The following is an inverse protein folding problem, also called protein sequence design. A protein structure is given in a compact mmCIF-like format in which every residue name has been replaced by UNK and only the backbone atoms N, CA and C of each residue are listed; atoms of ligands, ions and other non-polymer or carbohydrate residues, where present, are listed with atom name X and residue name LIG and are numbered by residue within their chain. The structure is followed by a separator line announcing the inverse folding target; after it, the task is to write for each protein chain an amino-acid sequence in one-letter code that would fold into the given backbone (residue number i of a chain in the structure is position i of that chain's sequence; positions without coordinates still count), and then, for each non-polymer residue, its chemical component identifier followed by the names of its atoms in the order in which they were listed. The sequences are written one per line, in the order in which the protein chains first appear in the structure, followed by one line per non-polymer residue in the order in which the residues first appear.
data_IF_080174406161
#
_entry.id   IF_080174406161
#
_cell.length_a   1.000
_cell.length_b   1.000
_cell.length_c   1.000
_cell.angle_alpha   90.00
_cell.angle_beta   90.00
_cell.angle_gamma   90.00
#
_symmetry.space_group_name_H-M   'P 1'
#
loop_
_entity.id
_entity.type
_entity.pdbx_description
1 polymer ?
#
# COMPACT_ATOMS: atom_id res chain seq x y z
N UNK A 1 0.00 -65.85 45.62
CA UNK A 1 -0.60 -64.86 45.01
C UNK A 1 -0.06 -63.47 44.70
N UNK A 2 0.39 -63.37 43.46
CA UNK A 2 1.76 -62.26 43.12
C UNK A 2 0.64 -61.45 42.38
N UNK A 3 0.31 -59.89 43.07
CA UNK A 3 0.13 -58.65 42.47
C UNK A 3 0.98 -58.64 41.70
N UNK A 4 0.55 -58.61 39.89
CA UNK A 4 1.00 -57.38 39.20
C UNK A 4 0.61 -56.27 39.13
N UNK A 5 1.45 -55.36 39.45
CA UNK A 5 1.31 -53.66 38.81
C UNK A 5 1.26 -53.97 37.98
N UNK A 6 0.25 -53.40 36.95
CA UNK A 6 0.85 -52.50 35.26
C UNK A 6 0.92 -50.96 35.46
N UNK A 7 2.17 -50.36 35.40
CA UNK A 7 2.30 -48.89 35.39
C UNK A 7 1.78 -48.30 33.63
N UNK A 8 0.86 -47.74 33.92
CA UNK A 8 0.85 -47.41 32.35
C UNK A 8 1.72 -46.14 32.46
N UNK A 9 2.69 -45.84 31.57
CA UNK A 9 3.17 -44.69 30.91
C UNK A 9 2.39 -43.86 29.96
N UNK A 10 2.02 -42.73 30.49
CA UNK A 10 1.16 -41.57 29.70
C UNK A 10 2.35 -41.00 28.53
N UNK A 11 2.56 -40.93 27.90
CA UNK A 11 3.66 -40.11 27.16
C UNK A 11 3.00 -39.31 26.34
N UNK A 12 2.78 -37.91 27.18
CA UNK A 12 2.59 -36.53 26.68
C UNK A 12 3.23 -36.57 25.82
N UNK A 13 2.66 -36.51 24.53
CA UNK A 13 3.51 -35.79 23.08
C UNK A 13 2.71 -34.42 23.36
N UNK A 14 4.02 -33.58 23.25
CA UNK A 14 3.45 -31.96 23.39
C UNK A 14 4.38 -31.73 22.04
N UNK A 15 2.87 -31.55 20.85
CA UNK A 15 3.32 -30.75 20.33
C UNK A 15 3.75 -29.65 20.21
N UNK A 16 4.83 -29.48 19.88
CA UNK A 16 5.23 -27.83 19.76
C UNK A 16 5.28 -28.12 18.22
N UNK A 17 3.90 -26.53 18.05
CA UNK A 17 3.48 -26.45 16.98
C UNK A 17 4.51 -24.92 16.51
N UNK A 18 5.68 -25.18 16.30
CA UNK A 18 6.74 -24.41 15.71
C UNK A 18 5.77 -23.29 14.46
N UNK A 19 5.24 -22.20 15.09
CA UNK A 19 4.79 -21.33 14.00
C UNK A 19 5.74 -20.93 13.32
N UNK A 20 5.83 -21.76 11.89
CA UNK A 20 6.36 -21.69 10.92
C UNK A 20 6.62 -20.26 10.13
N UNK A 21 7.47 -19.21 10.69
CA UNK A 21 7.69 -17.40 10.12
C UNK A 21 7.31 -17.86 8.97
N UNK A 22 6.47 -18.03 8.34
CA UNK A 22 5.93 -17.80 6.68
C UNK A 22 6.10 -16.55 6.40
N UNK A 23 7.39 -15.88 5.85
CA UNK A 23 7.61 -14.31 5.40
C UNK A 23 6.04 -13.99 4.88
N UNK A 24 5.75 -13.27 4.65
CA UNK A 24 4.74 -12.30 4.07
C UNK A 24 5.52 -11.43 3.17
N UNK A 25 4.95 -11.91 1.96
CA UNK A 25 6.06 -11.40 0.53
C UNK A 25 4.55 -10.46 -0.08
N UNK A 26 5.07 -8.90 -0.05
CA UNK A 26 3.84 -7.93 -0.38
C UNK A 26 5.36 -7.11 -0.69
N UNK A 27 4.84 -6.21 -2.05
CA UNK A 27 5.35 -4.79 -2.18
C UNK A 27 4.33 -4.35 -1.51
N UNK A 28 4.51 -2.89 -1.57
CA UNK A 28 3.79 -1.76 -1.48
C UNK A 28 2.84 -1.99 -0.43
N UNK A 29 3.84 -1.94 0.94
CA UNK A 29 3.29 -2.57 2.13
C UNK A 29 2.32 -1.17 2.43
N UNK A 30 1.27 -1.52 3.13
CA UNK A 30 0.06 -0.45 3.61
C UNK A 30 -0.64 -1.15 4.84
N UNK A 31 -0.56 -0.38 6.06
CA UNK A 31 -1.05 -0.70 7.28
C UNK A 31 -2.12 0.39 7.35
N UNK A 32 -3.71 -0.35 7.86
CA UNK A 32 -4.37 0.20 8.51
C UNK A 32 -4.59 -0.16 10.04
N UNK A 33 -4.77 0.72 11.22
CA UNK A 33 -4.97 0.26 12.50
C UNK A 33 -6.30 0.78 12.38
N UNK A 34 -7.08 -0.16 13.92
CA UNK A 34 -8.12 -0.14 14.69
C UNK A 34 -8.26 -0.94 15.78
N UNK A 35 -8.35 -0.13 16.68
CA UNK A 35 -8.38 -0.76 18.40
C UNK A 35 -7.46 -1.56 18.43
N UNK A 36 -6.39 -0.48 18.13
CA UNK A 36 -4.97 -1.63 18.40
C UNK A 36 -4.65 -3.49 17.86
N UNK A 37 -5.29 -3.59 16.97
CA UNK A 37 -5.26 -4.38 15.39
C UNK A 37 -4.73 -3.25 14.49
N UNK A 38 -3.63 -4.11 13.69
CA UNK A 38 -3.25 -3.51 12.80
C UNK A 38 -3.28 -4.47 11.48
N UNK A 39 -3.62 -3.70 10.61
CA UNK A 39 -4.40 -4.17 8.95
C UNK A 39 -3.02 -4.64 8.01
N UNK A 40 -2.25 -5.50 7.40
CA UNK A 40 -1.51 -5.32 6.79
C UNK A 40 -1.60 -5.55 5.16
N UNK A 41 -2.09 -4.49 4.30
CA UNK A 41 -2.05 -5.26 2.59
C UNK A 41 -1.04 -4.77 1.60
N UNK A 42 -0.87 -5.33 0.74
CA UNK A 42 0.24 -4.88 -0.45
C UNK A 42 0.10 -5.50 -1.65
N UNK A 43 0.90 -4.93 -2.38
CA UNK A 43 0.62 -5.75 -3.94
C UNK A 43 1.43 -7.53 -3.78
N UNK A 44 0.55 -8.40 -4.19
CA UNK A 44 0.95 -9.78 -3.81
C UNK A 44 1.99 -10.04 -4.65
N UNK A 45 3.41 -10.64 -3.86
CA UNK A 45 4.30 -11.46 -4.70
C UNK A 45 4.32 -12.93 -4.17
N UNK A 46 3.59 -13.64 -3.22
CA UNK A 46 3.42 -14.80 -2.85
C UNK A 46 2.43 -15.64 -3.91
N UNK A 47 3.22 -15.92 -5.24
CA UNK A 47 2.35 -16.30 -5.98
C UNK A 47 2.24 -18.12 -5.53
N UNK A 48 2.63 -18.46 -4.89
CA UNK A 48 2.30 -19.94 -4.18
C UNK A 48 0.92 -19.87 -4.01
N UNK A 49 0.28 -18.57 -3.20
CA UNK A 49 -1.60 -18.53 -3.06
C UNK A 49 -1.70 -17.74 -4.16
N UNK A 50 -2.74 -19.18 -4.37
CA UNK A 50 -3.80 -18.77 -5.83
C UNK A 50 -4.59 -17.67 -5.68
N UNK A 51 -4.72 -17.12 -7.44
CA UNK A 51 -5.72 -15.93 -7.14
C UNK A 51 -4.94 -14.72 -7.76
N UNK A 52 -5.94 -13.72 -7.47
CA UNK A 52 -5.11 -12.18 -7.64
C UNK A 52 -6.07 -11.43 -7.14
N UNK A 53 -5.70 -10.39 -6.45
CA UNK A 53 -6.17 -9.67 -5.31
C UNK A 53 -5.66 -8.72 -4.22
N UNK A 54 -5.82 -8.34 -2.80
CA UNK A 54 -5.29 -8.26 -2.02
C UNK A 54 -5.03 -8.97 -1.39
N UNK A 55 -4.33 -9.63 -0.41
CA UNK A 55 -4.82 -10.73 1.09
C UNK A 55 -4.37 -9.61 1.92
N UNK A 56 -5.04 -9.91 3.18
CA UNK A 56 -4.84 -9.11 4.39
C UNK A 56 -4.48 -10.01 5.79
N UNK A 57 -3.24 -9.29 6.44
CA UNK A 57 -2.44 -9.98 7.57
C UNK A 57 -2.82 -9.05 8.86
N UNK A 58 -2.91 -9.35 9.76
CA UNK A 58 -3.15 -9.48 11.52
C UNK A 58 -1.96 -8.61 12.24
N UNK A 59 -1.94 -7.86 12.90
CA UNK A 59 -0.89 -8.28 14.15
C UNK A 59 -1.32 -6.81 15.45
N UNK A 60 -0.86 -7.25 16.40
CA UNK A 60 -1.41 -6.55 17.72
C UNK A 60 0.06 -5.60 18.25
N UNK A 61 1.47 -6.35 17.23
CA UNK A 61 2.69 -5.86 18.10
C UNK A 61 3.55 -5.10 16.82
N UNK A 62 2.92 -5.52 15.56
CA UNK A 62 3.95 -5.27 13.83
C UNK A 62 4.88 -6.22 14.23
N UNK A 63 5.04 -7.28 14.69
CA UNK A 63 6.39 -8.11 14.84
C UNK A 63 5.76 -9.39 14.52
N UNK A 64 4.41 -9.88 14.96
CA UNK A 64 3.84 -11.68 14.65
C UNK A 64 2.81 -11.10 13.76
N UNK A 65 2.70 -11.55 13.15
CA UNK A 65 1.55 -11.37 11.55
C UNK A 65 0.76 -12.87 11.57
N UNK A 66 -0.58 -12.66 11.49
CA UNK A 66 -1.14 -13.96 11.45
C UNK A 66 -1.85 -13.51 10.10
N UNK A 67 -2.14 -14.45 9.50
CA UNK A 67 -3.13 -14.74 7.92
C UNK A 67 -2.33 -15.20 6.94
N UNK A 68 -3.01 -15.13 5.86
CA UNK A 68 -4.03 -14.42 5.22
C UNK A 68 -5.70 -14.30 5.96
N UNK A 69 -6.38 -13.67 6.58
CA UNK A 69 -7.40 -13.45 6.92
C UNK A 69 -8.51 -12.79 6.23
N UNK A 70 -8.78 -12.60 4.80
CA UNK A 70 -9.69 -11.62 4.33
C UNK A 70 -10.64 -12.74 4.26
N UNK A 71 -11.90 -12.19 3.93
CA UNK A 71 -13.12 -13.12 4.24
C UNK A 71 -13.22 -13.72 3.33
N UNK A 72 -12.49 -13.69 1.84
CA UNK A 72 -12.67 -14.03 0.68
C UNK A 72 -11.69 -15.25 0.22
N UNK A 73 -11.39 -16.22 0.62
CA UNK A 73 -10.14 -17.24 0.79
C UNK A 73 -8.87 -16.40 1.15
N UNK A 74 -8.67 -15.36 2.22
CA UNK A 74 -7.50 -15.12 2.61
C UNK A 74 -7.46 -13.33 1.98
N UNK A 75 -8.21 -13.68 0.62
CA UNK A 75 -8.52 -11.79 0.16
C UNK A 75 -9.43 -10.78 0.97
N UNK A 76 -8.82 -9.87 1.33
CA UNK A 76 -9.65 -8.57 1.74
C UNK A 76 -10.19 -8.11 0.06
N UNK A 77 -9.84 -8.16 -0.99
CA UNK A 77 -10.58 -8.00 -2.69
C UNK A 77 -9.71 -9.05 -3.47
N UNK A 78 -10.31 -9.72 -3.96
CA UNK A 78 -10.46 -10.43 -5.09
C UNK A 78 -10.73 -10.31 -6.30
N UNK A 79 -10.14 -10.45 -6.93
CA UNK A 79 -9.87 -10.35 -8.42
C UNK A 79 -11.76 -10.98 -8.66
N UNK A 80 -12.43 -10.19 -9.75
CA UNK A 80 -13.98 -10.29 -9.58
C UNK A 80 -14.96 -9.78 -8.28
N UNK A 81 -14.74 -9.61 -7.81
CA UNK A 81 -15.34 -8.93 -6.31
C UNK A 81 -15.60 -7.33 -6.90
N UNK A 82 -14.36 -6.76 -7.45
CA UNK A 82 -14.42 -5.01 -7.80
C UNK A 82 -13.86 -4.68 -9.25
N UNK A 83 -13.43 -3.49 -9.49
CA UNK A 83 -12.94 -3.18 -10.71
C UNK A 83 -11.55 -4.01 -11.06
N UNK A 84 -11.05 -4.27 -11.95
CA UNK A 84 -9.86 -4.67 -12.22
C UNK A 84 -9.66 -6.44 -13.09
N UNK A 85 -8.87 -6.60 -13.70
CA UNK A 85 -8.37 -8.06 -14.19
C UNK A 85 -6.60 -8.43 -14.20
N UNK A 86 -6.25 -7.92 -13.62
CA UNK A 86 -4.41 -7.64 -13.62
C UNK A 86 -4.26 -6.43 -13.14
N UNK A 87 -2.79 -6.25 -12.60
CA UNK A 87 -2.09 -5.52 -11.98
C UNK A 87 -2.72 -4.57 -10.42
N UNK A 88 -3.24 -5.61 -9.26
CA UNK A 88 -3.61 -4.78 -8.02
C UNK A 88 -2.23 -4.83 -7.74
N UNK A 89 -1.87 -3.41 -7.28
CA UNK A 89 -1.21 -2.85 -6.95
C UNK A 89 -1.70 -1.70 -6.26
N UNK A 90 -0.13 -1.70 -4.89
CA UNK A 90 -0.21 -0.52 -3.73
C UNK A 90 -1.81 0.12 -3.80
N UNK A 91 -2.59 -0.92 -2.58
CA UNK A 91 -3.99 -0.70 -1.88
C UNK A 91 -3.44 0.47 -0.93
N UNK A 92 -4.48 1.14 -0.35
CA UNK A 92 -4.51 1.38 0.79
C UNK A 92 -5.86 1.41 1.22
N UNK A 93 -5.77 1.33 2.75
CA UNK A 93 -7.13 0.96 3.19
C UNK A 93 -7.53 1.78 4.24
N UNK A 94 -8.45 3.12 4.30
CA UNK A 94 -8.71 3.60 5.62
C UNK A 94 -10.21 3.73 5.58
N UNK A 95 -10.76 4.63 6.96
CA UNK A 95 -12.23 4.77 6.92
C UNK A 95 -12.84 5.97 7.24
N UNK A 96 -14.24 6.04 6.40
CA UNK A 96 -14.80 7.14 6.12
C UNK A 96 -16.01 6.88 6.65
N UNK A 97 -17.07 7.85 7.76
CA UNK A 97 -17.99 7.73 8.00
C UNK A 97 -18.73 6.22 8.60
N UNK A 98 -17.57 5.48 9.01
CA UNK A 98 -17.93 4.01 9.75
C UNK A 98 -17.63 2.97 8.51
N UNK A 99 -17.45 3.40 7.75
CA UNK A 99 -17.03 2.42 6.50
C UNK A 99 -16.15 2.89 5.96
N UNK A 100 -15.30 1.11 5.76
CA UNK A 100 -13.88 0.54 5.27
C UNK A 100 -13.79 0.97 3.85
N UNK A 101 -12.89 1.44 3.03
CA UNK A 101 -12.31 1.98 1.89
C UNK A 101 -11.08 1.66 1.31
N UNK A 102 -10.64 1.18 0.33
CA UNK A 102 -9.47 0.71 -0.54
C UNK A 102 -9.40 1.42 -2.04
N UNK A 103 -8.24 1.93 -1.53
CA UNK A 103 -8.29 2.81 -3.04
C UNK A 103 -6.69 2.09 -3.51
N UNK A 104 -7.59 1.88 -4.89
CA UNK A 104 -6.11 0.17 -5.16
C UNK A 104 -5.89 0.81 -6.93
N UNK A 105 -4.74 0.16 -7.31
CA UNK A 105 -4.75 0.23 -8.51
C UNK A 105 -4.75 -0.91 -9.17
N UNK A 106 -5.76 -1.18 -10.52
CA UNK A 106 -5.77 -2.02 -11.42
C UNK A 106 -5.91 -2.12 -12.40
N UNK A 107 -5.35 -2.56 -13.57
CA UNK A 107 -5.08 -2.54 -15.04
C UNK A 107 -5.11 -0.95 -15.69
N UNK A 108 -3.73 -0.50 -14.66
CA UNK A 108 -3.17 0.98 -14.49
C UNK A 108 -4.14 2.02 -14.66
N UNK A 109 -5.24 1.85 -13.83
CA UNK A 109 -6.40 2.86 -13.25
C UNK A 109 -6.54 2.87 -11.84
N UNK A 110 -7.07 3.72 -11.24
CA UNK A 110 -7.02 4.05 -9.75
C UNK A 110 -8.78 4.12 -9.75
N UNK A 111 -9.22 2.91 -8.63
CA UNK A 111 -10.41 2.41 -8.12
C UNK A 111 -10.78 2.71 -6.70
N UNK A 112 -11.67 2.84 -6.36
CA UNK A 112 -11.97 2.77 -4.72
C UNK A 112 -12.79 1.89 -5.08
N UNK A 113 -13.18 0.21 -3.64
CA UNK A 113 -14.15 -0.77 -3.14
C UNK A 113 -14.08 -0.14 -1.58
N UNK A 114 -15.47 -0.57 -1.53
CA UNK A 114 -16.04 -0.39 0.25
C UNK A 114 -16.28 -1.50 0.95
N UNK A 115 -16.03 -1.69 1.70
CA UNK A 115 -16.22 -3.23 3.16
C UNK A 115 -17.06 -2.43 4.10
N UNK A 116 -17.73 -3.59 4.78
CA UNK A 116 -18.55 -3.21 5.92
C UNK A 116 -16.93 -3.94 7.25
N UNK A 117 -15.91 -4.02 6.73
CA UNK A 117 -14.75 -4.68 8.16
C UNK A 117 -13.78 -4.44 7.15
N UNK A 118 -12.07 -4.26 7.95
CA UNK A 118 -10.86 -4.29 7.33
C UNK A 118 -10.75 -5.46 6.60
N UNK A 119 -11.23 -6.61 7.38
CA UNK A 119 -10.97 -7.73 6.70
C UNK A 119 -11.89 -7.84 5.12
N UNK A 120 -12.71 -6.90 4.37
CA UNK A 120 -13.09 -7.00 3.16
C UNK A 120 -14.44 -7.40 3.43
N UNK A 121 -15.22 -8.49 2.48
CA UNK A 121 -15.04 -8.18 0.95
C UNK A 121 -14.82 -6.89 0.31
N UNK A 122 -14.03 -6.15 0.18
CA UNK A 122 -14.00 -4.76 -1.01
C UNK A 122 -14.44 -4.85 -1.90
N UNK A 123 -16.34 -4.27 -2.35
CA UNK A 123 -16.42 -4.44 -3.30
C UNK A 123 -16.80 -2.75 -4.30
N UNK A 124 -16.64 -2.62 -5.77
CA UNK A 124 -17.14 -1.56 -6.47
C UNK A 124 -18.19 -2.24 -7.48
N UNK A 125 -18.53 -1.57 -8.12
CA UNK A 125 -19.37 -1.90 -9.21
C UNK A 125 -18.96 -1.97 -10.60
N UNK A 126 -17.21 -1.97 -10.41
CA UNK A 126 -16.79 -1.91 -11.78
C UNK A 126 -15.97 -0.58 -12.21
N UNK A 127 -16.41 0.75 -11.46
CA UNK A 127 -15.97 1.76 -11.32
C UNK A 127 -14.13 2.02 -11.26
N UNK A 128 -13.99 2.29 -11.89
CA UNK A 128 -12.56 3.58 -11.90
C UNK A 128 -12.94 5.00 -11.39
N UNK A 129 -11.74 5.94 -11.25
CA UNK A 129 -11.86 7.25 -11.39
C UNK A 129 -11.10 7.70 -12.72
N UNK A 130 -12.18 8.49 -13.14
CA UNK A 130 -11.92 8.77 -14.91
C UNK A 130 -10.64 9.43 -14.44
N UNK A 131 -9.86 9.50 -15.36
CA UNK A 131 -8.61 10.02 -16.06
C UNK A 131 -8.59 10.21 -17.77
N UNK A 132 -7.57 11.11 -18.05
CA UNK A 132 -7.17 11.11 -19.01
C UNK A 132 -6.04 10.60 -19.84
N UNK A 133 -5.26 9.81 -18.73
CA UNK A 133 -4.17 9.12 -18.66
C UNK A 133 -3.79 7.91 -17.79
N UNK A 134 -3.65 6.95 -18.21
CA UNK A 134 -3.00 5.87 -17.27
C UNK A 134 -2.44 6.17 -15.89
N UNK A 135 -2.92 5.93 -14.29
CA UNK A 135 -2.80 6.51 -12.81
C UNK A 135 -2.67 5.43 -12.25
N UNK A 136 -1.63 5.01 -11.37
CA UNK A 136 -1.62 4.05 -10.14
C UNK A 136 -1.30 4.52 -8.73
N UNK A 137 -1.12 4.10 -8.03
CA UNK A 137 -0.57 3.94 -6.86
C UNK A 137 -0.96 5.59 -5.82
N UNK A 138 -2.68 5.42 -5.72
CA UNK A 138 -3.38 6.14 -4.90
C UNK A 138 -3.04 6.30 -3.86
N UNK A 139 -3.18 7.47 -3.17
CA UNK A 139 -3.13 7.79 -1.13
C UNK A 139 -3.97 8.65 -0.91
N UNK A 140 -4.67 8.57 -0.72
CA UNK A 140 -6.17 9.42 -0.13
C UNK A 140 -6.07 10.18 1.23
N UNK A 141 -5.70 11.04 1.50
CA UNK A 141 -5.67 12.14 2.61
C UNK A 141 -6.89 12.87 2.85
N UNK A 142 -6.93 13.03 3.94
CA UNK A 142 -7.87 13.99 5.32
C UNK A 142 -7.44 14.77 5.76
N UNK A 143 -7.43 15.71 5.28
CA UNK A 143 -7.14 17.52 6.07
C UNK A 143 -8.22 18.33 6.04
N UNK A 144 -8.39 19.16 7.12
CA UNK A 144 -9.30 20.33 7.39
C UNK A 144 -10.52 20.08 6.44
N UNK A 145 -11.30 18.75 6.71
CA UNK A 145 -12.51 18.46 6.36
C UNK A 145 -12.65 18.22 4.86
N UNK A 146 -11.09 18.08 3.92
CA UNK A 146 -11.40 18.06 2.62
C UNK A 146 -10.48 16.91 2.30
N UNK A 147 -10.53 16.23 1.44
CA UNK A 147 -10.06 14.86 1.09
C UNK A 147 -9.17 14.99 -0.64
N UNK A 148 -7.71 14.48 -0.31
CA UNK A 148 -7.30 14.35 -1.46
C UNK A 148 -6.48 13.34 -1.98
N UNK A 149 -6.85 13.15 -2.84
CA UNK A 149 -6.04 12.03 -3.77
C UNK A 149 -4.51 12.32 -4.49
N UNK A 150 -3.74 11.82 -3.47
CA UNK A 150 -2.24 12.05 -4.53
C UNK A 150 -1.92 10.58 -4.95
N UNK A 151 -1.55 10.65 -6.32
CA UNK A 151 -1.41 9.60 -7.12
C UNK A 151 -0.13 9.80 -8.41
N UNK A 152 0.11 9.05 -9.01
CA UNK A 152 0.97 8.50 -9.89
C UNK A 152 0.32 8.75 -11.39
N UNK A 153 0.57 9.70 -12.12
CA UNK A 153 -0.03 10.23 -13.98
C UNK A 153 1.02 9.29 -14.65
N UNK A 154 0.74 8.87 -15.90
CA UNK A 154 2.20 7.82 -16.64
C UNK A 154 1.59 9.28 -17.60
N UNK A 155 2.37 10.24 -17.49
CA UNK A 155 2.54 11.30 -18.39
C UNK A 155 4.46 12.21 -18.23
N UNK A 156 5.32 11.64 -19.44
CA UNK A 156 6.62 12.11 -19.63
C UNK A 156 7.04 11.30 -18.65
N UNK A 157 6.93 9.89 -17.99
CA UNK A 157 7.67 9.55 -16.31
C UNK A 157 5.99 8.86 -15.97
N UNK A 158 6.80 8.41 -14.76
CA UNK A 158 6.03 8.25 -13.79
C UNK A 158 6.18 9.44 -12.84
N UNK A 159 4.93 10.57 -12.13
CA UNK A 159 4.80 11.45 -11.66
C UNK A 159 3.46 11.56 -11.00
N UNK A 160 3.58 12.23 -9.60
CA UNK A 160 3.13 12.31 -8.49
C UNK A 160 1.96 13.85 -8.70
N UNK A 161 1.42 13.83 -8.82
CA UNK A 161 -0.02 14.61 -8.75
C UNK A 161 -0.75 14.71 -7.61
N UNK A 162 -1.29 15.69 -7.39
CA UNK A 162 -2.61 15.92 -6.03
C UNK A 162 -3.86 16.75 -6.79
N UNK A 163 -5.03 16.00 -6.44
CA UNK A 163 -6.38 16.30 -6.88
C UNK A 163 -7.14 16.19 -5.86
N UNK A 164 -8.34 17.28 -5.27
CA UNK A 164 -9.00 17.07 -3.95
C UNK A 164 -10.11 16.30 -4.73
N UNK A 165 -10.71 15.57 -4.20
CA UNK A 165 -11.71 14.54 -4.41
C UNK A 165 -13.05 14.93 -3.53
N UNK A 166 -14.44 14.77 -4.32
CA UNK A 166 -15.63 14.53 -3.84
C UNK A 166 -15.69 14.65 -2.92
N UNK A 167 -16.67 14.56 -2.24
CA UNK A 167 -16.54 14.32 -0.81
C UNK A 167 -17.35 12.85 -0.50
N UNK A 168 -18.05 12.12 -1.45
CA UNK A 168 -18.44 10.31 -2.07
C UNK A 168 -16.99 9.99 -2.12
N UNK A 169 -16.09 10.03 -2.27
CA UNK A 169 -14.89 9.57 -3.04
C UNK A 169 -14.59 9.36 -4.48
N UNK A 170 -15.86 9.46 -5.36
CA UNK A 170 -16.27 9.11 -6.62
C UNK A 170 -15.68 9.60 -7.89
N UNK A 171 -15.10 10.74 -7.09
CA UNK A 171 -14.19 11.65 -8.60
C UNK A 171 -13.48 12.79 -7.76
N UNK A 172 -11.92 12.97 -8.66
CA UNK A 172 -11.45 13.97 -8.08
C UNK A 172 -12.20 15.13 -8.92
N UNK A 173 -11.59 16.56 -8.53
CA UNK A 173 -11.85 18.03 -9.30
C UNK A 173 -10.61 18.26 -9.75
N UNK A 174 -10.94 18.28 -11.38
CA UNK A 174 -10.08 18.11 -12.17
C UNK A 174 -9.43 19.28 -12.28
N UNK A 175 -10.07 20.63 -11.87
CA UNK A 175 -9.16 21.86 -11.89
C UNK A 175 -8.21 22.14 -10.54
N UNK A 176 -8.63 21.53 -9.79
CA UNK A 176 -7.66 20.92 -8.51
C UNK A 176 -6.16 20.59 -8.66
N UNK A 177 -6.61 19.44 -10.49
CA UNK A 177 -5.41 18.35 -10.38
C UNK A 177 -3.59 19.43 -10.45
N UNK A 178 -2.85 19.08 -9.55
CA UNK A 178 -1.11 19.54 -9.71
C UNK A 178 -0.80 18.73 -9.57
N UNK A 179 0.92 19.12 -10.69
CA UNK A 179 1.81 18.02 -10.47
C UNK A 179 3.01 18.40 -9.03
N UNK A 180 3.07 17.46 -8.09
CA UNK A 180 3.50 17.69 -7.12
C UNK A 180 5.37 17.50 -6.93
N UNK A 181 5.65 15.89 -8.02
CA UNK A 181 7.50 15.40 -7.98
C UNK A 181 7.33 14.81 -9.20
N UNK A 182 8.37 15.50 -9.87
CA UNK A 182 8.69 14.07 -11.15
C UNK A 182 10.36 14.12 -10.63
N UNK A 183 10.93 13.03 -11.18
CA UNK A 183 12.08 12.39 -11.09
C UNK A 183 13.07 13.17 -11.74
N UNK A 184 13.81 14.71 -11.14
CA UNK A 184 14.51 15.82 -11.91
C UNK A 184 16.18 15.73 -11.52
N UNK A 185 15.86 14.91 -10.20
CA UNK A 185 17.33 14.86 -9.92
C UNK A 185 18.53 13.94 -9.93
N UNK A 186 19.52 13.71 -10.34
CA UNK A 186 20.74 13.06 -10.37
C UNK A 186 19.94 11.39 -9.86
N UNK A 187 20.00 11.90 -8.34
CA UNK A 187 19.72 10.13 -7.74
C UNK A 187 18.51 9.62 -7.70
N UNK A 188 17.62 10.70 -8.79
CA UNK A 188 15.97 10.01 -8.52
C UNK A 188 15.98 9.75 -10.33
N UNK A 189 16.90 9.59 -11.08
CA UNK A 189 17.12 9.00 -12.84
C UNK A 189 18.43 8.45 -12.80
N UNK A 190 19.16 7.69 -12.27
CA UNK A 190 20.29 6.97 -12.00
C UNK A 190 21.03 6.50 -13.36
N UNK A 191 19.73 6.11 -13.84
CA UNK A 191 20.22 5.52 -15.56
C UNK A 191 19.88 6.27 -16.40
N UNK A 192 19.25 7.60 -16.04
CA UNK A 192 19.08 8.47 -17.29
C UNK A 192 17.92 7.73 -18.34
N UNK A 193 17.15 7.54 -17.67
CA UNK A 193 15.94 6.51 -18.30
C UNK A 193 14.94 8.46 -19.15
N UNK A 194 14.37 7.40 -19.91
CA UNK A 194 13.91 8.68 -21.29
C UNK A 194 12.28 8.68 -20.25
N UNK A 195 12.41 7.66 -19.20
CA UNK A 195 10.86 7.28 -18.66
C UNK A 195 11.41 7.77 -17.49
N UNK A 196 11.54 8.62 -16.79
CA UNK A 196 12.13 8.74 -15.08
C UNK A 196 10.60 8.33 -13.92
N UNK A 197 11.21 7.75 -12.89
CA UNK A 197 9.87 7.06 -12.71
C UNK A 197 9.94 8.05 -10.64
N UNK A 198 9.16 8.65 -10.37
CA UNK A 198 8.97 9.51 -9.07
C UNK A 198 7.01 8.59 -8.70
N UNK A 199 6.81 7.88 -7.78
CA UNK A 199 5.68 7.18 -7.31
C UNK A 199 5.48 6.44 -5.83
N UNK A 200 4.91 6.17 -5.64
CA UNK A 200 4.56 5.96 -4.22
C UNK A 200 4.50 6.80 -3.15
N UNK A 201 3.27 7.72 -3.70
CA UNK A 201 3.53 8.55 -2.41
C UNK A 201 2.41 8.25 -1.08
N UNK A 202 3.63 8.47 -0.34
CA UNK A 202 2.81 8.66 1.31
C UNK A 202 2.88 9.92 1.72
N UNK A 203 1.67 10.43 2.29
CA UNK A 203 1.63 11.67 2.44
C UNK A 203 0.81 11.93 4.63
N UNK A 204 1.73 12.21 5.28
CA UNK A 204 1.41 13.01 6.35
C UNK A 204 1.52 14.66 6.64
N UNK A 205 0.85 14.78 7.67
CA UNK A 205 0.61 16.15 8.15
C UNK A 205 1.56 16.20 9.83
N UNK A 206 2.46 16.90 9.95
CA UNK A 206 3.35 17.30 11.17
C UNK A 206 3.27 18.90 10.97
N UNK A 207 2.19 19.17 12.38
CA UNK A 207 1.99 20.35 12.38
C UNK A 207 1.34 21.16 11.56
N UNK A 208 2.24 22.35 10.80
CA UNK A 208 2.32 23.28 9.80
C UNK A 208 2.70 22.61 8.66
N UNK A 209 3.21 21.44 8.68
CA UNK A 209 4.02 20.66 7.67
C UNK A 209 3.62 19.74 6.88
N UNK A 210 3.57 19.63 5.63
CA UNK A 210 2.91 18.58 4.86
C UNK A 210 4.24 17.57 4.41
N UNK A 211 4.36 16.40 4.73
CA UNK A 211 5.72 15.64 4.40
C UNK A 211 5.04 14.40 3.45
N UNK A 212 6.17 14.04 2.40
CA UNK A 212 5.69 13.14 1.61
C UNK A 212 6.81 12.42 1.17
N UNK A 213 6.95 11.17 1.76
CA UNK A 213 7.64 10.17 1.29
C UNK A 213 7.37 9.42 -0.53
N UNK A 214 8.52 9.56 -0.92
CA UNK A 214 8.21 8.94 -2.83
C UNK A 214 9.15 8.16 -2.91
N UNK A 215 8.94 7.45 -3.83
CA UNK A 215 10.01 6.05 -4.20
C UNK A 215 10.45 6.57 -5.74
N UNK A 216 11.63 6.29 -6.23
CA UNK A 216 12.31 6.81 -7.40
C UNK A 216 13.59 5.61 -8.00
N UNK A 217 13.25 5.92 -9.40
CA UNK A 217 14.11 5.30 -10.56
C UNK A 217 13.03 3.98 -10.45
N UNK A 218 13.19 2.96 -11.63
CA UNK A 218 12.71 2.15 -11.52
C UNK A 218 12.73 1.09 -10.74
N UNK A 219 11.69 -0.20 -10.00
CA UNK A 219 11.88 -0.65 -9.21
C UNK A 219 12.67 -1.93 -9.28
N UNK A 220 12.72 -1.92 -10.49
CA UNK A 220 13.95 -3.47 -10.90
C UNK A 220 15.01 -2.69 -11.23
N UNK A 221 15.90 -1.46 -10.78
CA UNK A 221 16.84 -0.78 -10.76
C UNK A 221 17.22 -1.08 -9.42
N UNK A 222 18.48 -1.36 -8.74
CA UNK A 222 19.45 -1.66 -7.88
C UNK A 222 19.23 -0.15 -6.93
N UNK A 223 19.03 1.08 -7.74
CA UNK A 223 19.39 2.69 -7.19
C UNK A 223 17.56 2.52 -6.69
N UNK A 224 17.11 1.85 -7.13
CA UNK A 224 15.38 2.34 -5.83
C UNK A 224 15.56 2.89 -5.11
N UNK A 225 14.95 3.82 -4.43
CA UNK A 225 15.35 4.68 -3.13
C UNK A 225 14.09 5.38 -3.10
N UNK A 226 13.81 5.70 -1.36
CA UNK A 226 12.86 6.64 -1.11
C UNK A 226 13.45 7.58 -0.68
N UNK A 227 12.62 8.94 -1.12
CA UNK A 227 13.05 10.18 -0.76
C UNK A 227 12.05 11.00 0.15
N UNK A 228 11.84 12.02 0.27
CA UNK A 228 11.31 12.82 1.78
C UNK A 228 11.30 14.65 0.71
N UNK A 229 10.04 14.69 0.68
CA UNK A 229 9.70 16.20 0.17
C UNK A 229 8.44 17.00 0.75
N UNK A 230 8.27 18.02 1.81
CA UNK A 230 7.92 19.25 1.97
C UNK A 230 7.54 20.09 1.90
N UNK A 231 6.00 20.32 2.53
CA UNK A 231 5.03 21.35 1.72
C UNK A 231 4.11 22.08 3.16
N UNK A 232 3.84 23.35 2.74
CA UNK A 232 2.99 24.19 3.51
C UNK A 232 1.76 24.07 3.25
N UNK A 233 1.61 23.74 2.23
CA UNK A 233 0.10 23.00 1.58
C UNK A 233 -0.17 22.09 0.84
N UNK A 234 -1.04 20.67 1.41
CA UNK A 234 -1.57 20.08 0.45
C UNK A 234 -1.44 19.85 -1.28
N UNK A 235 -1.29 21.46 -1.98
CA UNK A 235 -1.02 21.21 -2.99
C UNK A 235 0.78 21.65 -3.74
N UNK A 236 1.56 21.77 -2.33
CA UNK A 236 2.71 22.20 -2.10
C UNK A 236 2.89 23.86 -2.44
N UNK A 237 3.75 24.31 -2.76
CA UNK A 237 4.87 23.76 -3.54
C UNK A 237 5.89 23.13 -2.72
N UNK A 238 6.10 21.50 -3.56
CA UNK A 238 6.37 20.98 -2.63
C UNK A 238 8.16 20.99 -2.70
N UNK A 239 8.70 21.03 -1.47
CA UNK A 239 10.56 21.27 -1.57
C UNK A 239 10.95 19.40 -1.21
N UNK A 240 11.99 19.11 -2.12
CA UNK A 240 12.77 17.31 -2.08
C UNK A 240 13.93 17.83 -0.62
N UNK A 241 14.44 17.56 -0.10
CA UNK A 241 15.12 17.44 0.86
C UNK A 241 16.35 17.26 0.53
N UNK A 242 17.18 18.49 1.02
CA UNK A 242 18.74 18.40 0.27
C UNK A 242 19.70 17.06 0.79
N UNK A 243 19.19 16.14 1.96
CA UNK A 243 19.30 14.62 2.77
C UNK A 243 18.96 13.71 2.16
N UNK A 244 18.48 13.86 1.00
CA UNK A 244 17.52 12.83 0.38
C UNK A 244 18.59 11.82 -0.57
N UNK A 245 18.19 10.77 -0.87
CA UNK A 245 17.96 9.60 -0.52
C UNK A 245 17.32 9.46 1.03
N UNK A 246 16.17 9.16 1.47
CA UNK A 246 16.16 8.79 2.57
C UNK A 246 16.41 7.33 3.19
N UNK A 247 16.36 6.89 2.65
CA UNK A 247 16.37 5.34 2.23
C UNK A 247 16.52 4.64 0.89
N UNK A 248 17.81 3.70 0.77
CA UNK A 248 18.27 3.08 -0.23
C UNK A 248 19.17 1.86 -0.17
N UNK A 249 19.45 1.56 -1.51
CA UNK A 249 19.99 0.11 -1.33
C UNK A 249 21.46 -0.23 -0.55
N UNK A 250 21.99 0.89 0.14
CA UNK A 250 23.32 0.92 0.75
C UNK A 250 22.69 1.10 2.14
N UNK A 251 21.52 1.66 2.48
CA UNK A 251 20.87 1.42 4.22
C UNK A 251 20.33 0.12 4.41
N UNK A 252 19.69 -0.36 3.50
CA UNK A 252 19.02 -1.97 3.62
C UNK A 252 19.89 -3.20 3.08
N UNK A 253 20.71 -2.93 2.67
CA UNK A 253 21.57 -4.20 1.73
C UNK A 253 20.92 -4.82 1.00
N UNK A 254 19.39 -4.14 -0.02
CA UNK A 254 18.73 -5.52 -0.21
C UNK A 254 18.58 -3.98 -2.14
N UNK A 255 18.50 -4.49 -3.00
CA UNK A 255 17.75 -3.97 -4.59
C UNK A 255 16.60 -3.75 -3.51
N UNK A 256 16.07 -2.44 -3.99
CA UNK A 256 14.62 -1.64 -4.11
C UNK A 256 14.08 -1.32 -2.28
N UNK A 257 13.95 -0.35 -1.89
CA UNK A 257 13.37 -0.28 -0.55
C UNK A 257 11.93 0.14 -0.58
N UNK A 258 11.46 0.79 -2.41
CA UNK A 258 10.38 1.47 -2.29
C UNK A 258 9.15 0.15 -1.90
#
# INVERSE_FOLDING_TARGET
MINRFWLFLSFVFSLQLYAQNSQILLADPTIFEENGIYYLYGTKEDHSIPGEGFLVYTSKNLKTWEGPLGKTDGYALKKGDAFGTRGFWAPQVFKQNGHYYMAYTANENIAIASANSPLGPFKNKGKTLEATVKQIDPFVFFDDGKVYLYHVRLTAGNRIFVAEMTEDLSAIKPETLKECIAAKETWENTTNAEWPVSEGPTVFRNAETYIMLYSVNDFRNPDYSVGVATAKSPFGPWKKSASNPLISTADIERNGPG
#
